data_IF_495258046317
#
_entry.id   IF_495258046317
#
_cell.length_a   1.000
_cell.length_b   1.000
_cell.length_c   1.000
_cell.angle_alpha   90.00
_cell.angle_beta   90.00
_cell.angle_gamma   90.00
#
_symmetry.space_group_name_H-M   'P 1'
#
loop_
_entity.id
_entity.type
_entity.pdbx_description
1 polymer ?
#
# COMPACT_ATOMS: atom_id res chain seq x y z
N UNK A 1 6.15 9.15 8.36
CA UNK A 1 4.76 9.29 7.39
C UNK A 1 4.89 7.58 7.00
N UNK A 2 4.01 7.64 6.64
CA UNK A 2 3.70 5.75 5.58
C UNK A 2 3.07 6.61 4.89
N UNK A 3 3.64 6.22 3.17
CA UNK A 3 2.50 6.04 2.11
C UNK A 3 2.31 4.53 1.69
N UNK A 4 1.17 3.99 1.72
CA UNK A 4 0.55 2.77 0.77
C UNK A 4 0.22 2.48 -0.33
N UNK A 5 0.59 2.16 -1.46
CA UNK A 5 0.85 2.20 -2.54
C UNK A 5 -0.34 1.21 -3.27
N UNK A 6 -1.36 1.24 -3.57
CA UNK A 6 -2.17 0.54 -4.44
C UNK A 6 -1.74 0.91 -5.61
N UNK A 7 -2.49 -0.63 -6.58
CA UNK A 7 -2.59 -0.05 -8.55
C UNK A 7 -4.37 -0.37 -8.63
N UNK A 8 -4.92 -0.68 -8.09
CA UNK A 8 -6.54 -0.15 -8.11
C UNK A 8 -7.82 0.32 -7.32
N UNK A 9 -7.23 1.34 -6.11
CA UNK A 9 -8.17 1.75 -5.55
C UNK A 9 -8.74 2.65 -5.38
N UNK A 10 -9.98 2.83 -6.62
CA UNK A 10 -10.63 3.67 -7.09
C UNK A 10 -11.43 4.09 -6.04
N UNK A 11 -12.00 5.22 -5.12
CA UNK A 11 -13.14 6.44 -4.81
C UNK A 11 -14.33 6.11 -6.27
N UNK A 12 -14.30 5.08 -6.79
CA UNK A 12 -15.56 5.65 -8.08
C UNK A 12 -16.54 6.10 -7.03
N UNK A 13 -16.56 6.85 -7.15
CA UNK A 13 -18.19 7.00 -6.17
C UNK A 13 -18.62 7.89 -7.58
N UNK A 14 -20.16 6.92 -8.18
CA UNK A 14 -20.87 7.34 -9.56
C UNK A 14 -21.96 8.27 -8.28
N UNK A 15 -22.00 9.32 -8.99
CA UNK A 15 -22.89 10.96 -8.44
C UNK A 15 -24.40 9.87 -8.67
N UNK A 16 -24.48 8.63 -8.95
CA UNK A 16 -25.85 8.32 -9.24
C UNK A 16 -26.01 6.81 -9.17
N UNK A 17 -25.09 6.10 -7.51
CA UNK A 17 -25.47 5.10 -7.24
C UNK A 17 -26.68 4.90 -6.21
N UNK A 18 -27.60 4.10 -7.10
CA UNK A 18 -28.84 3.95 -6.24
C UNK A 18 -28.52 3.05 -5.13
N UNK A 19 -27.67 2.47 -5.21
CA UNK A 19 -26.86 1.52 -4.02
C UNK A 19 -25.64 2.13 -3.62
N UNK A 20 -25.62 2.84 -2.09
CA UNK A 20 -24.27 2.69 -1.56
C UNK A 20 -23.23 2.24 -2.26
N UNK A 21 -22.18 2.91 -2.21
CA UNK A 21 -21.09 1.81 -2.34
C UNK A 21 -20.80 1.03 -1.39
N UNK A 22 -19.77 0.21 -1.72
CA UNK A 22 -19.19 -0.56 -0.27
C UNK A 22 -18.40 -0.07 0.05
N UNK A 23 -18.43 -0.08 1.44
CA UNK A 23 -17.78 0.83 2.00
C UNK A 23 -16.55 0.56 2.09
N UNK A 24 -16.07 -1.03 1.69
CA UNK A 24 -14.98 -1.69 1.26
C UNK A 24 -13.43 -0.81 0.99
N UNK A 25 -13.67 0.60 0.11
CA UNK A 25 -12.67 1.18 -0.61
C UNK A 25 -12.15 2.02 0.72
N UNK A 26 -11.13 2.15 0.61
CA UNK A 26 -9.99 2.76 1.66
C UNK A 26 -10.03 4.21 1.45
N UNK A 27 -10.48 5.13 0.51
CA UNK A 27 -11.03 6.08 0.22
C UNK A 27 -11.99 6.04 0.10
N UNK A 28 -13.19 5.74 0.64
CA UNK A 28 -14.39 5.97 0.67
C UNK A 28 -14.36 7.91 1.62
N UNK A 29 -15.25 8.26 0.98
CA UNK A 29 -15.83 9.83 1.79
C UNK A 29 -16.06 9.56 3.01
N UNK A 30 -16.73 8.21 3.65
CA UNK A 30 -17.43 7.96 4.84
C UNK A 30 -16.26 6.77 5.65
N UNK A 31 -15.43 5.98 5.09
CA UNK A 31 -14.52 5.50 5.41
C UNK A 31 -13.03 5.47 5.73
N UNK A 32 -12.54 5.80 6.48
CA UNK A 32 -10.64 5.71 6.11
C UNK A 32 -10.17 4.44 6.48
N UNK A 33 -9.11 3.92 5.97
CA UNK A 33 -8.55 2.61 6.65
C UNK A 33 -9.03 1.91 7.73
N UNK A 34 -8.91 2.38 8.74
CA UNK A 34 -9.51 2.17 10.62
C UNK A 34 -10.69 2.17 10.10
N UNK A 35 -11.82 2.50 9.21
CA UNK A 35 -13.45 2.19 9.71
C UNK A 35 -13.62 0.56 8.93
N UNK A 36 -12.45 0.26 8.06
CA UNK A 36 -12.81 -1.04 7.36
C UNK A 36 -12.44 -2.37 7.97
N UNK A 37 -13.09 -2.97 8.63
CA UNK A 37 -12.97 -4.25 9.28
C UNK A 37 -12.21 -5.27 8.27
N UNK A 38 -12.33 -5.33 7.31
CA UNK A 38 -12.34 -6.32 5.90
C UNK A 38 -10.32 -6.23 6.27
N UNK A 39 -10.09 -4.62 6.05
CA UNK A 39 -8.71 -4.75 6.06
C UNK A 39 -7.80 -4.54 7.44
N UNK A 40 -8.58 -4.30 8.46
CA UNK A 40 -8.16 -4.40 10.18
C UNK A 40 -8.00 -5.85 10.59
N UNK A 41 -9.08 -6.65 10.06
CA UNK A 41 -9.44 -8.18 10.60
C UNK A 41 -7.96 -9.34 10.06
N UNK A 42 -7.25 -8.86 8.71
CA UNK A 42 -6.67 -9.54 8.56
C UNK A 42 -5.07 -8.56 8.55
N UNK A 43 -5.21 -7.89 9.33
CA UNK A 43 -3.61 -7.01 9.81
C UNK A 43 -2.81 -6.46 8.74
N UNK A 44 -4.16 -5.58 7.36
CA UNK A 44 -2.89 -4.90 6.51
C UNK A 44 -2.76 -3.62 6.54
N UNK A 45 -3.38 -3.00 7.89
CA UNK A 45 -3.08 -1.48 8.15
C UNK A 45 -2.21 -1.74 9.51
N UNK A 46 -0.93 -0.86 9.50
CA UNK A 46 -0.23 -1.04 10.61
C UNK A 46 -1.07 -0.68 11.91
N UNK A 47 -0.46 -0.97 13.30
CA UNK A 47 -1.02 -0.73 14.77
C UNK A 47 -0.92 0.89 14.68
N UNK A 48 0.30 1.62 14.32
CA UNK A 48 0.24 3.22 14.38
C UNK A 48 -0.51 3.80 13.44
N UNK A 49 -0.87 3.36 11.82
CA UNK A 49 -1.71 3.81 11.50
C UNK A 49 -3.15 3.82 11.79
N UNK A 50 -3.89 2.68 13.26
CA UNK A 50 -4.82 2.33 13.43
C UNK A 50 -5.24 3.26 15.18
N UNK A 51 -3.85 4.07 15.93
CA UNK A 51 -3.95 4.86 16.92
C UNK A 51 -3.50 5.75 17.05
N UNK A 52 -3.56 6.47 15.50
CA UNK A 52 -3.28 7.85 14.76
C UNK A 52 -1.88 8.87 15.37
N UNK A 53 -1.25 7.76 15.81
CA UNK A 53 0.18 7.88 16.21
C UNK A 53 1.57 8.24 14.22
N UNK A 54 0.87 7.72 13.25
CA UNK A 54 1.21 7.90 12.07
C UNK A 54 0.55 8.50 11.22
N UNK A 55 1.10 9.57 10.38
CA UNK A 55 0.73 10.01 8.71
C UNK A 55 0.46 9.03 7.77
N UNK A 56 -0.66 8.50 7.42
CA UNK A 56 -0.94 8.12 6.29
C UNK A 56 -1.23 8.69 4.98
N UNK A 57 -0.21 8.46 3.95
CA UNK A 57 -0.69 8.65 2.59
C UNK A 57 -1.10 7.40 1.79
N UNK A 58 -2.18 7.82 1.51
CA UNK A 58 -2.45 6.42 0.19
C UNK A 58 -2.84 6.72 -1.17
N UNK A 59 -2.02 6.63 -1.82
CA UNK A 59 -2.15 6.17 -3.71
C UNK A 59 -2.40 5.07 -4.36
N UNK A 60 -3.01 5.65 -5.75
CA UNK A 60 -2.49 4.43 -6.18
C UNK A 60 -1.37 5.27 -7.56
N UNK A 61 -0.69 4.32 -7.24
CA UNK A 61 0.29 3.85 -8.80
C UNK A 61 0.20 4.39 -10.07
N UNK A 62 -0.86 3.63 -10.23
CA UNK A 62 -1.47 3.82 -12.03
C UNK A 62 -2.99 4.53 -11.97
N UNK A 63 -2.88 5.98 -11.61
CA UNK A 63 -3.96 6.73 -11.55
C UNK A 63 -4.90 6.18 -12.78
N UNK A 64 -6.25 6.11 -12.58
CA UNK A 64 -6.86 6.46 -13.62
C UNK A 64 -7.57 7.56 -13.80
N UNK A 65 -7.15 8.28 -14.95
CA UNK A 65 -7.89 9.72 -15.07
C UNK A 65 -9.26 9.90 -15.52
N UNK A 66 -9.93 8.73 -15.44
CA UNK A 66 -11.19 9.02 -15.83
C UNK A 66 -12.06 10.04 -15.39
N UNK A 67 -12.89 10.76 -15.92
CA UNK A 67 -13.67 11.93 -15.71
C UNK A 67 -14.86 11.12 -14.42
N UNK A 68 -14.99 11.85 -13.20
CA UNK A 68 -16.37 11.27 -12.16
C UNK A 68 -17.10 10.53 -13.02
N UNK A 69 -17.45 9.45 -12.62
CA UNK A 69 -18.47 8.54 -13.55
C UNK A 69 -18.57 7.95 -14.71
N UNK A 70 -17.40 7.99 -14.98
CA UNK A 70 -17.25 7.20 -16.56
C UNK A 70 -16.81 5.41 -16.14
N UNK A 71 -17.66 5.08 -17.22
CA UNK A 71 -18.32 3.23 -17.32
C UNK A 71 -17.29 3.09 -18.11
N UNK A 72 -15.94 3.48 -18.65
CA UNK A 72 -15.08 3.52 -19.05
C UNK A 72 -14.02 3.73 -18.28
N UNK A 73 -12.68 2.96 -18.65
CA UNK A 73 -11.31 2.97 -17.74
C UNK A 73 -10.43 4.82 -18.84
N UNK A 74 -10.16 5.09 -17.75
CA UNK A 74 -9.84 6.51 -18.41
C UNK A 74 -8.20 6.32 -19.19
N UNK A 75 -7.21 7.07 -20.02
CA UNK A 75 -6.26 6.80 -20.39
C UNK A 75 -5.69 6.82 -18.81
N UNK A 76 -4.15 5.56 -19.23
CA UNK A 76 -3.56 5.03 -18.38
C UNK A 76 -2.40 6.33 -18.59
N UNK A 77 -1.32 6.61 -18.09
CA UNK A 77 -0.41 7.20 -18.02
C UNK A 77 1.00 5.88 -18.12
N UNK A 78 2.12 6.20 -19.14
CA UNK A 78 3.16 4.86 -19.06
C UNK A 78 3.67 4.67 -17.47
N UNK A 79 4.42 3.72 -17.37
CA UNK A 79 4.85 2.91 -15.94
C UNK A 79 5.69 3.91 -15.66
N UNK A 80 6.56 4.51 -16.68
CA UNK A 80 7.87 5.36 -16.14
C UNK A 80 7.48 6.71 -15.90
N UNK A 81 6.47 7.36 -16.30
CA UNK A 81 5.77 8.70 -16.11
C UNK A 81 5.50 8.17 -14.53
N UNK A 82 4.71 7.30 -14.49
CA UNK A 82 4.43 7.13 -13.07
C UNK A 82 4.89 7.07 -12.09
N UNK A 83 6.24 6.33 -12.71
CA UNK A 83 7.81 6.44 -11.39
C UNK A 83 8.20 7.89 -11.15
N UNK A 84 8.23 8.24 -12.45
CA UNK A 84 9.05 9.77 -11.87
C UNK A 84 7.83 10.37 -11.03
N UNK A 85 6.48 10.42 -11.31
CA UNK A 85 6.15 11.47 -10.36
C UNK A 85 6.05 10.81 -9.06
N UNK A 86 5.98 9.59 -8.76
CA UNK A 86 6.24 8.69 -7.24
C UNK A 86 7.37 9.37 -6.77
N UNK A 87 8.53 9.38 -7.51
CA UNK A 87 10.09 9.75 -7.01
C UNK A 87 9.83 10.73 -6.40
N UNK A 88 9.38 12.29 -7.22
CA UNK A 88 8.86 13.62 -7.38
C UNK A 88 8.39 13.54 -6.01
N UNK A 89 7.13 12.84 -5.66
CA UNK A 89 6.78 12.74 -4.47
C UNK A 89 6.99 12.71 -3.31
N UNK A 90 7.80 11.77 -3.27
CA UNK A 90 8.80 10.82 -2.15
C UNK A 90 10.06 12.16 -2.08
N UNK A 91 10.65 12.64 -3.14
CA UNK A 91 11.70 14.04 -2.63
C UNK A 91 10.91 14.63 -2.32
N UNK A 92 9.66 15.54 -2.58
CA UNK A 92 9.26 16.45 -2.13
C UNK A 92 8.78 16.32 -0.58
N UNK A 93 8.11 15.19 -0.58
CA UNK A 93 7.32 14.83 1.14
C UNK A 93 8.70 14.17 1.92
N UNK A 94 10.12 14.08 1.56
CA UNK A 94 10.85 13.88 2.38
C UNK A 94 11.72 14.66 3.08
N UNK A 95 11.19 15.99 2.11
CA UNK A 95 11.77 17.53 2.57
C UNK A 95 11.18 17.72 4.33
N UNK A 96 10.16 17.48 4.92
CA UNK A 96 9.57 17.75 5.69
C UNK A 96 8.93 16.16 6.51
N UNK A 97 8.97 15.45 6.30
CA UNK A 97 9.01 14.00 6.94
C UNK A 97 10.01 13.06 7.08
N UNK A 98 10.20 12.11 7.53
CA UNK A 98 10.25 10.77 7.54
C UNK A 98 9.64 9.65 6.56
N UNK A 99 10.38 9.55 5.62
CA UNK A 99 9.23 8.79 4.06
C UNK A 99 9.74 6.77 4.37
N UNK A 100 8.73 6.79 4.40
CA UNK A 100 8.60 4.95 4.15
C UNK A 100 7.54 4.36 3.36
N UNK A 101 7.71 3.55 2.56
CA UNK A 101 6.68 2.67 1.70
C UNK A 101 5.99 1.79 2.25
N UNK A 102 4.61 1.35 2.06
CA UNK A 102 4.49 0.00 1.91
C UNK A 102 3.18 -0.19 0.50
N UNK A 103 3.50 -1.45 -0.18
CA UNK A 103 2.73 -1.44 -1.35
C UNK A 103 1.89 -2.76 -1.19
N UNK A 104 0.38 -2.66 -1.86
CA UNK A 104 -0.54 -3.83 -1.59
C UNK A 104 -0.51 -4.30 -3.44
N UNK A 105 0.26 -5.30 -3.38
CA UNK A 105 -0.43 -6.29 -4.46
C UNK A 105 0.97 -6.34 -5.71
N UNK A 106 0.55 -7.33 -6.45
CA UNK A 106 1.47 -7.92 -7.46
C UNK A 106 2.01 -7.11 -8.04
N UNK A 107 1.07 -5.89 -9.10
CA UNK A 107 1.30 -5.21 -9.39
C UNK A 107 2.24 -4.00 -9.12
N UNK A 108 1.78 -3.26 -8.03
CA UNK A 108 2.55 -2.56 -7.41
C UNK A 108 4.19 -2.87 -7.17
N UNK A 109 4.16 -4.33 -6.75
CA UNK A 109 5.72 -5.01 -6.87
C UNK A 109 6.28 -5.07 -8.01
N UNK A 110 6.07 -5.44 -8.69
CA UNK A 110 6.40 -5.83 -9.91
C UNK A 110 7.19 -4.61 -10.94
N UNK A 111 6.24 -3.44 -10.16
CA UNK A 111 7.00 -2.24 -11.00
C UNK A 111 7.95 -1.09 -10.28
N UNK A 112 7.73 -1.35 -8.84
CA UNK A 112 9.19 -0.76 -8.05
C UNK A 112 9.80 -1.86 -7.21
N UNK A 113 9.90 -3.01 -7.50
CA UNK A 113 11.23 -3.90 -7.76
C UNK A 113 12.41 -3.91 -8.57
N UNK A 114 11.91 -3.01 -9.27
CA UNK A 114 13.42 -2.58 -10.60
C UNK A 114 13.86 -1.72 -9.91
N UNK A 115 13.64 -0.86 -8.89
CA UNK A 115 13.54 0.06 -7.92
C UNK A 115 14.42 -0.46 -6.56
N UNK A 116 14.35 -1.57 -6.35
CA UNK A 116 14.82 -2.07 -4.97
C UNK A 116 16.40 -2.21 -5.03
N UNK A 117 16.81 -1.86 -4.20
CA UNK A 117 18.68 -1.93 -4.47
C UNK A 117 19.04 -3.52 -4.16
N UNK A 118 18.50 -3.94 -3.60
CA UNK A 118 19.20 -5.53 -2.97
C UNK A 118 18.50 -6.74 -3.87
N UNK A 119 17.39 -7.13 -4.42
CA UNK A 119 16.63 -7.54 -5.12
C UNK A 119 17.35 -8.81 -6.31
N UNK A 120 18.56 -9.61 -5.47
CA UNK A 120 19.24 -10.68 -6.25
C UNK A 120 17.75 -11.61 -6.80
N UNK A 121 17.04 -11.89 -6.70
CA UNK A 121 16.03 -12.62 -7.80
C UNK A 121 14.83 -11.84 -7.74
N UNK A 122 13.92 -11.59 -9.17
CA UNK A 122 12.70 -11.42 -9.49
C UNK A 122 11.72 -12.71 -8.85
N UNK A 123 11.20 -12.12 -7.63
CA UNK A 123 10.49 -13.47 -7.09
C UNK A 123 8.79 -12.36 -7.11
N UNK A 124 7.85 -13.34 -6.98
CA UNK A 124 6.71 -13.08 -7.12
C UNK A 124 6.23 -12.14 -5.75
N UNK A 125 5.85 -11.56 -5.26
CA UNK A 125 5.45 -10.79 -4.15
C UNK A 125 4.74 -11.69 -2.93
N UNK A 126 4.37 -12.95 -3.40
CA UNK A 126 4.06 -13.81 -2.19
C UNK A 126 4.82 -14.78 -2.15
N UNK A 127 5.51 -15.49 -2.97
CA UNK A 127 6.88 -16.21 -2.50
C UNK A 127 8.17 -15.00 -2.04
N UNK A 128 8.48 -13.55 -2.30
CA UNK A 128 8.95 -12.76 -1.37
C UNK A 128 8.84 -12.84 -0.15
N UNK A 129 7.48 -12.97 -0.03
CA UNK A 129 7.13 -12.76 1.35
C UNK A 129 7.31 -14.59 2.05
N UNK A 130 7.44 -15.02 1.42
CA UNK A 130 7.87 -16.63 2.37
C UNK A 130 9.19 -16.69 1.99
N UNK A 131 10.03 -16.15 1.55
CA UNK A 131 11.23 -16.52 1.34
C UNK A 131 12.08 -16.28 2.88
N UNK A 132 13.32 -16.64 2.92
CA UNK A 132 13.93 -16.04 4.68
C UNK A 132 14.66 -14.60 4.38
N UNK A 133 15.06 -14.09 2.87
CA UNK A 133 15.42 -12.85 2.51
C UNK A 133 14.44 -12.01 2.39
N UNK A 134 12.98 -12.16 2.52
CA UNK A 134 11.76 -11.36 2.03
C UNK A 134 11.41 -11.25 3.63
N UNK A 135 10.75 -12.54 4.38
CA UNK A 135 9.94 -12.46 5.17
C UNK A 135 10.03 -11.40 6.45
N UNK A 136 9.35 -10.20 6.12
CA UNK A 136 9.06 -9.19 7.79
C UNK A 136 10.06 -8.25 7.40
N UNK A 137 10.81 -8.44 6.37
CA UNK A 137 11.68 -7.42 5.73
C UNK A 137 11.78 -5.88 5.17
N UNK A 138 11.74 -5.32 5.43
CA UNK A 138 11.63 -3.67 4.87
C UNK A 138 13.08 -4.00 3.83
N UNK A 139 12.86 -3.70 2.51
CA UNK A 139 13.49 -3.12 1.70
C UNK A 139 14.08 -1.97 1.51
N UNK A 140 15.04 -2.11 0.74
CA UNK A 140 15.80 -0.24 0.16
C UNK A 140 14.94 -0.05 -1.16
N UNK A 141 14.30 0.49 -1.04
CA UNK A 141 13.45 1.47 -2.51
C UNK A 141 14.40 2.87 -2.60
N UNK A 142 14.83 3.25 -4.17
CA UNK A 142 15.62 3.66 -4.54
C UNK A 142 14.38 4.86 -5.09
N UNK A 143 14.10 5.87 -4.64
CA UNK A 143 13.48 6.88 -4.92
C UNK A 143 13.95 8.43 -5.51
N UNK A 144 14.60 7.77 -7.00
CA UNK A 144 15.41 9.28 -7.26
C UNK A 144 16.97 9.57 -6.11
N UNK A 145 17.26 10.68 -5.84
CA UNK A 145 18.56 10.12 -4.94
C UNK A 145 18.00 9.89 -3.63
N UNK A 146 16.82 9.34 -3.54
CA UNK A 146 16.69 8.60 -1.99
C UNK A 146 16.14 8.15 -1.76
N UNK A 147 17.03 7.07 -0.54
CA UNK A 147 16.77 5.36 -0.11
C UNK A 147 15.41 5.28 1.14
N UNK A 148 14.36 5.11 0.48
CA UNK A 148 13.24 4.55 1.64
C UNK A 148 13.27 3.25 1.69
N UNK A 149 13.00 2.91 3.31
CA UNK A 149 12.08 1.90 3.84
C UNK A 149 10.67 1.19 3.23
N UNK A 150 10.75 0.04 2.59
CA UNK A 150 9.63 -0.24 1.38
C UNK A 150 9.66 -1.85 1.81
N UNK A 151 8.13 -2.03 2.20
CA UNK A 151 7.50 -3.31 2.59
C UNK A 151 6.35 -3.82 1.66
N UNK A 152 6.81 -4.62 0.43
CA UNK A 152 5.52 -5.31 -0.23
C UNK A 152 4.69 -6.07 0.25
N UNK A 153 3.45 -5.77 0.18
CA UNK A 153 2.59 -6.86 1.05
C UNK A 153 1.81 -7.63 -0.24
N UNK A 154 0.94 -8.97 -0.30
CA UNK A 154 0.12 -9.07 -1.31
C UNK A 154 -1.22 -8.45 -0.78
N UNK A 155 -2.11 -8.51 -1.91
CA UNK A 155 -3.21 -7.60 -2.07
C UNK A 155 -4.25 -7.78 -1.20
N UNK A 156 -4.60 -6.79 0.01
CA UNK A 156 -5.86 -7.52 1.05
C UNK A 156 -6.96 -7.91 0.97
N UNK A 157 -7.47 -6.73 -0.78
CA UNK A 157 -9.10 -7.20 -0.96
C UNK A 157 -9.07 -8.56 -1.13
N UNK A 158 -8.44 -9.56 -1.48
CA UNK A 158 -8.55 -10.97 -1.79
C UNK A 158 -7.96 -11.51 -0.52
N UNK A 159 -9.12 -12.12 0.31
CA UNK A 159 -8.94 -12.90 1.44
C UNK A 159 -7.60 -14.18 1.30
N UNK A 160 -7.76 -14.89 0.38
CA UNK A 160 -7.16 -15.65 -0.06
C UNK A 160 -5.03 -15.45 -0.02
N UNK A 161 -4.75 -14.64 -0.39
CA UNK A 161 -3.62 -13.35 -0.26
C UNK A 161 -3.32 -12.90 1.23
N UNK A 162 -4.06 -13.16 1.98
CA UNK A 162 -3.81 -12.90 3.60
C UNK A 162 -3.96 -13.75 4.71
N UNK A 163 -3.53 -14.89 3.99
CA UNK A 163 -3.49 -15.72 4.77
C UNK A 163 -2.12 -15.47 6.25
N UNK A 164 -2.26 -16.71 7.21
CA UNK A 164 -1.43 -16.53 8.28
C UNK A 164 0.06 -16.59 8.23
N UNK A 165 0.31 -16.51 6.94
CA UNK A 165 2.00 -16.27 6.75
C UNK A 165 1.89 -15.19 6.22
N UNK A 166 1.20 -14.37 5.67
CA UNK A 166 1.29 -12.99 4.97
C UNK A 166 0.96 -11.87 5.37
N UNK A 167 0.10 -12.31 7.01
CA UNK A 167 -0.17 -11.48 7.93
C UNK A 167 0.76 -11.81 8.81
N UNK A 168 1.97 -12.94 8.73
CA UNK A 168 2.82 -12.71 9.69
C UNK A 168 4.07 -12.12 9.26
N UNK A 169 4.28 -12.07 8.29
CA UNK A 169 5.15 -11.22 7.13
C UNK A 169 5.22 -9.97 7.07
N UNK A 170 3.60 -9.04 7.26
CA UNK A 170 3.06 -8.01 6.77
C UNK A 170 3.52 -7.34 8.73
N UNK A 171 2.91 -7.95 9.46
CA UNK A 171 3.27 -8.00 11.28
C UNK A 171 4.76 -7.85 11.16
N UNK A 172 5.83 -8.54 11.21
CA UNK A 172 7.11 -8.50 11.25
C UNK A 172 7.84 -7.25 10.37
N UNK A 173 7.01 -7.40 9.15
CA UNK A 173 7.46 -5.78 8.45
C UNK A 173 7.05 -4.55 9.20
N UNK A 174 6.09 -4.55 9.47
CA UNK A 174 5.64 -3.41 10.61
C UNK A 174 6.17 -3.25 11.47
N UNK A 175 6.71 -4.48 12.59
CA UNK A 175 7.38 -3.54 13.57
C UNK A 175 8.59 -3.14 12.90
N UNK A 176 9.27 -4.13 12.29
CA UNK A 176 10.50 -3.56 11.77
C UNK A 176 10.72 -1.98 11.04
N UNK A 177 9.50 -1.86 10.52
CA UNK A 177 9.25 0.28 10.44
C UNK A 177 9.43 0.56 11.40
N UNK A 178 8.86 0.34 12.57
CA UNK A 178 8.41 1.33 13.57
C UNK A 178 7.25 1.44 13.91
N UNK A 179 6.58 0.91 13.00
CA UNK A 179 5.33 1.02 12.51
C UNK A 179 4.23 -0.36 13.72
N UNK A 180 4.61 -0.71 14.13
CA UNK A 180 4.28 -2.01 15.20
C UNK A 180 4.05 -1.34 16.18
N UNK A 181 2.58 -1.60 17.20
CA UNK A 181 2.28 -1.21 18.51
C UNK A 181 1.78 -2.39 19.42
N UNK A 182 1.59 -2.16 20.36
CA UNK A 182 1.36 -3.16 21.07
C UNK A 182 -0.20 -3.43 20.74
N UNK A 183 -0.97 -3.06 19.71
CA UNK A 183 -2.33 -2.36 19.14
C UNK A 183 -2.86 -3.82 19.36
N UNK A 184 -3.58 -4.44 20.66
CA UNK A 184 -4.78 -5.21 20.64
C UNK A 184 -5.88 -4.74 19.62
N UNK A 185 -6.08 -5.45 18.55
CA UNK A 185 -7.20 -5.28 17.65
C UNK A 185 -8.55 -5.62 18.54
N UNK A 186 -8.96 -4.67 19.19
CA UNK A 186 -10.41 -4.81 19.92
C UNK A 186 -11.35 -4.91 19.07
N UNK A 187 -11.62 -6.64 19.29
CA UNK A 187 -13.23 -6.82 18.68
C UNK A 187 -14.48 -5.71 18.57
N UNK A 188 -14.44 -5.49 17.71
CA UNK A 188 -16.04 -4.36 17.42
C UNK A 188 -17.07 -5.70 17.49
#
# INVERSE_FOLDING_TARGET
>A
MTIILGHDWYPIVPARAKTPHPVDVPLSRYAGLRGLTKYINVGAVPASIMDRSEMLLFLNFKPDFRPPNSPTVGPFEPYSRCSEGFNALVDAVSRTFKVQVISWGANVWELLRKQVADLRKPLGICVHARSPEGFGRPLELICGQRSIPYLPLAHPCDRRNFNEQHAAHAKEGFIRMGLGGTGKVSPL
#
